data_IF_813771407618
#
_entry.id   IF_813771407618
#
_cell.length_a   1.000
_cell.length_b   1.000
_cell.length_c   1.000
_cell.angle_alpha   90.00
_cell.angle_beta   90.00
_cell.angle_gamma   90.00
#
_symmetry.space_group_name_H-M   'P 1'
#
loop_
_entity.id
_entity.type
_entity.pdbx_description
1 polymer ?
#
# COMPACT_ATOMS: atom_id res chain seq x y z
N UNK A 1 1.88 12.01 -2.19
CA UNK A 1 2.38 11.92 -0.84
C UNK A 1 4.07 11.15 -1.46
N UNK A 2 4.73 11.45 0.06
CA UNK A 2 6.58 10.95 -0.33
C UNK A 2 6.15 9.37 0.00
N UNK A 3 7.57 8.91 -1.05
CA UNK A 3 7.62 7.53 -0.63
C UNK A 3 7.98 7.22 0.77
N UNK A 4 8.30 7.95 1.18
CA UNK A 4 9.14 7.21 2.52
C UNK A 4 7.54 7.27 3.71
N UNK A 5 6.70 8.51 3.13
CA UNK A 5 5.22 8.48 4.26
C UNK A 5 4.11 7.38 4.13
N UNK A 6 4.39 6.85 2.28
CA UNK A 6 3.41 5.31 1.97
C UNK A 6 4.71 4.01 3.16
N UNK A 7 5.32 4.17 2.92
CA UNK A 7 6.16 2.87 3.88
C UNK A 7 5.63 3.54 5.18
N UNK A 8 5.66 4.57 5.90
CA UNK A 8 5.44 4.97 7.08
C UNK A 8 3.69 4.31 7.60
N UNK A 9 2.63 4.74 6.54
CA UNK A 9 1.42 4.36 6.62
C UNK A 9 1.23 3.06 6.86
N UNK A 10 2.39 1.88 6.16
CA UNK A 10 2.35 0.57 5.73
C UNK A 10 2.99 0.05 7.63
N UNK A 11 3.57 0.44 7.68
CA UNK A 11 4.15 -0.21 9.11
C UNK A 11 3.07 0.29 10.20
N UNK A 12 2.29 1.62 10.27
CA UNK A 12 0.89 1.91 11.20
C UNK A 12 0.41 0.81 11.29
N UNK A 13 -0.13 0.20 10.13
CA UNK A 13 -1.21 -0.82 10.28
C UNK A 13 -0.91 -1.96 10.10
N UNK A 14 0.59 -2.26 9.40
CA UNK A 14 0.50 -4.18 9.00
C UNK A 14 2.12 -4.38 9.88
N UNK A 15 1.69 -5.04 10.61
CA UNK A 15 2.69 -6.05 11.58
C UNK A 15 4.16 -6.63 11.14
N UNK A 16 3.74 -6.56 9.46
CA UNK A 16 5.15 -6.36 8.79
C UNK A 16 4.64 -6.33 7.29
N UNK A 17 5.31 -4.94 7.19
CA UNK A 17 5.02 -3.67 6.46
C UNK A 17 5.39 -4.16 5.00
N UNK A 18 6.94 -4.79 5.24
CA UNK A 18 8.14 -5.52 4.20
C UNK A 18 7.69 -6.39 3.49
N UNK A 19 6.99 -7.66 4.07
CA UNK A 19 6.36 -9.15 3.22
C UNK A 19 4.99 -8.26 3.02
N UNK A 20 4.68 -7.42 3.47
CA UNK A 20 2.99 -7.24 3.10
C UNK A 20 3.17 -6.28 1.57
N UNK A 21 4.10 -5.75 1.41
CA UNK A 21 4.07 -4.81 0.34
C UNK A 21 4.70 -5.25 -1.12
N UNK A 22 5.74 -6.38 -0.58
CA UNK A 22 6.16 -7.72 -1.59
C UNK A 22 5.14 -8.73 -2.13
N UNK A 23 4.45 -8.92 -1.32
CA UNK A 23 3.87 -10.07 -1.55
C UNK A 23 2.51 -10.28 -2.13
N UNK A 24 1.78 -9.61 -1.48
CA UNK A 24 0.41 -9.10 -1.10
C UNK A 24 0.34 -8.40 -2.86
N UNK A 25 -0.25 -9.03 -3.76
CA UNK A 25 -0.91 -8.39 -4.86
C UNK A 25 -2.15 -7.67 -5.00
N UNK A 26 -1.91 -6.56 -5.80
CA UNK A 26 -3.63 -5.58 -5.75
C UNK A 26 -4.43 -5.85 -7.02
N UNK A 27 -5.31 -6.13 -6.81
CA UNK A 27 -6.15 -5.74 -8.26
C UNK A 27 -6.09 -4.60 -8.60
N UNK A 28 -6.39 -4.03 -7.48
CA UNK A 28 -6.86 -2.41 -7.55
C UNK A 28 -5.55 -1.34 -7.92
N UNK A 29 -4.21 -2.61 -8.28
CA UNK A 29 -3.29 -1.65 -8.68
C UNK A 29 -2.87 -2.24 -10.35
N UNK A 30 -3.80 -2.66 -10.86
CA UNK A 30 -3.70 -3.72 -11.81
C UNK A 30 -3.15 -5.41 -11.96
N UNK A 31 -3.35 -5.77 -10.50
CA UNK A 31 -2.71 -7.15 -10.37
C UNK A 31 -0.98 -7.45 -10.23
N UNK A 32 -0.41 -6.08 -9.63
CA UNK A 32 1.07 -5.98 -9.09
C UNK A 32 1.50 -6.07 -8.02
N UNK A 33 1.91 -5.74 -7.21
CA UNK A 33 2.72 -5.84 -5.41
C UNK A 33 2.86 -4.42 -5.42
N UNK A 34 2.63 -3.84 -4.12
CA UNK A 34 2.99 -2.14 -3.95
C UNK A 34 4.31 -1.95 -4.52
N UNK A 35 5.31 -2.49 -4.23
CA UNK A 35 6.49 -2.38 -4.58
C UNK A 35 6.86 -2.50 -5.99
N UNK A 36 6.25 -3.06 -6.54
CA UNK A 36 5.95 -3.03 -8.14
C UNK A 36 5.59 -2.13 -8.40
N UNK A 37 4.54 -1.32 -8.40
CA UNK A 37 3.48 -0.41 -8.27
C UNK A 37 4.55 1.15 -8.36
N UNK A 38 5.39 1.17 -6.65
CA UNK A 38 6.56 2.05 -6.35
C UNK A 38 6.88 1.86 -7.59
N UNK A 39 7.86 0.34 -8.38
CA UNK A 39 8.70 0.90 -9.14
C UNK A 39 8.60 1.04 -10.86
N UNK A 40 7.28 1.05 -10.78
CA UNK A 40 6.29 1.72 -12.16
C UNK A 40 6.66 3.42 -11.88
N UNK A 41 6.72 3.70 -10.86
CA UNK A 41 6.67 5.44 -10.83
C UNK A 41 5.25 5.53 -10.25
N UNK A 42 4.15 4.43 -9.89
CA UNK A 42 3.11 4.96 -9.68
C UNK A 42 2.64 6.18 -8.54
N UNK A 43 2.18 7.26 -8.36
CA UNK A 43 1.60 8.08 -7.41
C UNK A 43 1.51 7.24 -5.71
N UNK A 44 2.55 7.95 -4.72
CA UNK A 44 2.08 7.23 -3.54
C UNK A 44 0.40 6.79 -3.19
N UNK A 45 0.19 8.13 -3.26
CA UNK A 45 -1.22 8.49 -2.87
C UNK A 45 -2.20 7.13 -3.79
N UNK A 46 -2.13 6.86 -4.92
CA UNK A 46 -3.01 5.92 -5.38
C UNK A 46 -2.76 5.02 -4.84
N UNK A 47 -0.83 4.45 -4.28
CA UNK A 47 -1.03 3.16 -3.99
C UNK A 47 -1.52 2.90 -2.55
N UNK A 48 -1.46 4.13 -2.29
CA UNK A 48 -2.59 3.97 -0.63
C UNK A 48 -3.68 4.08 -0.90
N UNK A 49 -4.63 4.46 -1.55
CA UNK A 49 -5.90 4.02 -1.42
C UNK A 49 -6.13 2.41 -2.08
N UNK A 50 -5.47 2.05 -3.11
CA UNK A 50 -5.65 0.57 -3.40
C UNK A 50 -5.16 -0.27 -2.24
N UNK A 51 -4.17 0.25 -1.50
CA UNK A 51 -4.39 -0.58 -0.27
C UNK A 51 -5.37 -0.56 1.09
N UNK A 52 -6.02 0.81 1.27
CA UNK A 52 -7.42 0.88 1.70
C UNK A 52 -8.51 0.19 1.23
N UNK A 53 -8.43 0.15 0.21
CA UNK A 53 -9.51 -0.54 -0.93
C UNK A 53 -9.57 -2.18 -0.36
N UNK A 54 -8.38 -2.36 -0.86
CA UNK A 54 -8.15 -4.05 -0.86
C UNK A 54 -8.31 -4.26 0.65
N UNK A 55 -7.94 -3.11 2.02
CA UNK A 55 -8.23 -4.23 3.36
C UNK A 55 -10.26 -2.98 3.34
N UNK A 56 -10.47 -3.75 3.60
CA UNK A 56 -11.86 -2.93 3.99
C UNK A 56 -12.50 -2.78 5.44
N UNK A 57 -11.86 -3.65 6.30
CA UNK A 57 -11.93 -3.96 7.88
C UNK A 57 -10.79 -2.73 7.98
N UNK A 58 -10.07 -2.10 7.58
CA UNK A 58 -9.22 -1.11 8.15
C UNK A 58 -9.30 -0.16 8.70
N UNK A 59 -9.18 0.30 10.52
CA UNK A 59 -9.94 1.34 10.76
C UNK A 59 -9.34 2.57 10.26
N UNK A 60 -10.70 3.24 10.21
CA UNK A 60 -10.23 4.91 9.73
C UNK A 60 -9.56 5.39 9.95
N UNK A 61 -8.94 5.63 11.30
CA UNK A 61 -7.55 6.45 11.82
C UNK A 61 -6.34 5.52 11.12
N UNK A 62 -6.55 5.44 10.53
CA UNK A 62 -5.09 4.50 9.58
C UNK A 62 -5.59 4.55 7.83
N UNK A 63 -6.57 4.91 7.80
CA UNK A 63 -6.71 5.13 6.06
C UNK A 63 -6.43 6.26 5.80
#
# INVERSE_FOLDING_TARGET
MRISQLRGKLGDYFPDADTYARDIIHSELGGISVNAAIELGMEPDEIWKAVVRHNPSMPEKYR
#
